data_IF_455580702073
#
_entry.id   IF_455580702073
#
_cell.length_a   1.000
_cell.length_b   1.000
_cell.length_c   1.000
_cell.angle_alpha   90.00
_cell.angle_beta   90.00
_cell.angle_gamma   90.00
#
_symmetry.space_group_name_H-M   'P 1'
#
loop_
_entity.id
_entity.type
_entity.pdbx_description
1 polymer ?
#
# COMPACT_ATOMS: atom_id res chain seq x y z
N UNK A 1 9.67 9.47 -5.53
CA UNK A 1 7.99 9.38 -5.22
C UNK A 1 8.09 9.34 -3.77
N UNK A 2 7.05 9.70 -3.83
CA UNK A 2 6.46 9.99 -1.59
C UNK A 2 5.62 9.52 -1.45
N UNK A 3 5.26 8.86 0.03
CA UNK A 3 3.91 8.73 0.08
C UNK A 3 3.89 9.18 1.61
N UNK A 4 2.18 9.82 2.18
CA UNK A 4 2.68 10.41 3.18
C UNK A 4 1.26 9.63 3.93
N UNK A 5 1.57 9.16 4.93
CA UNK A 5 0.52 8.29 6.08
C UNK A 5 -0.22 9.23 6.83
N UNK A 6 -1.25 8.89 6.94
CA UNK A 6 -2.21 9.77 7.97
C UNK A 6 -1.90 9.37 9.39
N UNK A 7 -2.44 9.77 10.65
CA UNK A 7 -2.40 9.66 11.26
C UNK A 7 -3.03 8.30 12.30
N UNK A 8 -4.36 8.57 11.20
CA UNK A 8 -5.50 7.18 11.27
C UNK A 8 -4.74 6.13 10.79
N UNK A 9 -4.24 6.63 10.07
CA UNK A 9 -3.57 5.01 9.63
C UNK A 9 -2.42 4.52 9.94
N UNK A 10 -1.74 5.60 10.30
CA UNK A 10 -0.53 5.06 11.37
C UNK A 10 -1.29 4.24 12.38
N UNK A 11 -1.89 4.73 13.06
CA UNK A 11 -2.89 4.12 14.32
C UNK A 11 -3.22 2.59 13.63
N UNK A 12 -4.23 2.54 12.49
CA UNK A 12 -4.49 1.38 12.71
C UNK A 12 -2.88 0.36 11.99
N UNK A 13 -2.40 0.82 11.22
CA UNK A 13 -1.08 0.01 10.69
C UNK A 13 -0.08 -0.41 11.98
N UNK A 14 -0.42 0.48 13.05
CA UNK A 14 0.76 -0.19 14.33
C UNK A 14 -0.34 -1.24 15.26
N UNK A 15 -1.57 -1.26 15.17
CA UNK A 15 -2.73 -1.94 15.96
C UNK A 15 -2.06 -3.70 14.91
N UNK A 16 -1.90 -3.75 13.86
CA UNK A 16 -1.73 -4.63 12.67
C UNK A 16 -0.29 -5.45 12.79
N UNK A 17 0.69 -4.73 13.25
CA UNK A 17 2.29 -4.73 13.14
C UNK A 17 3.36 -3.91 14.38
N UNK A 18 2.39 -4.37 15.57
CA UNK A 18 3.15 -4.21 16.97
C UNK A 18 4.74 -4.41 17.07
N UNK A 19 5.01 -5.27 16.56
CA UNK A 19 6.14 -5.70 17.16
C UNK A 19 7.42 -5.15 15.59
N UNK A 20 6.82 -4.26 14.58
CA UNK A 20 7.65 -3.89 13.42
C UNK A 20 8.16 -4.81 12.33
N UNK A 21 7.50 -5.99 12.66
CA UNK A 21 8.32 -7.37 11.73
C UNK A 21 7.94 -7.24 10.30
N UNK A 22 6.76 -6.10 9.80
CA UNK A 22 6.36 -6.16 8.43
C UNK A 22 7.13 -4.96 8.21
N UNK A 23 6.56 -4.79 6.80
CA UNK A 23 6.91 -3.11 6.16
C UNK A 23 5.55 -3.58 5.11
N UNK A 24 5.40 -2.20 4.59
CA UNK A 24 4.26 -1.64 3.64
C UNK A 24 5.41 -1.78 2.23
N UNK A 25 4.24 -2.68 1.57
CA UNK A 25 4.45 -2.84 -0.12
C UNK A 25 3.21 -2.21 -1.03
N UNK A 26 3.79 -1.43 -1.97
CA UNK A 26 2.73 -0.50 -3.13
C UNK A 26 3.34 -1.76 -4.13
N UNK A 27 2.02 -2.11 -4.94
CA UNK A 27 2.18 -3.01 -5.67
C UNK A 27 0.98 -3.48 -6.32
N UNK A 28 0.97 -3.67 -8.18
CA UNK A 28 -0.33 -3.72 -8.45
C UNK A 28 -0.99 -4.74 -8.93
N UNK A 29 -2.38 -5.23 -8.43
CA UNK A 29 -2.84 -6.15 -8.24
C UNK A 29 -3.78 -6.40 -9.67
N UNK A 30 -3.23 -7.70 -10.18
CA UNK A 30 -3.44 -8.19 -11.49
C UNK A 30 -4.70 -9.31 -11.08
N UNK A 31 -4.52 -9.59 -9.93
CA UNK A 31 -5.21 -11.14 -9.58
C UNK A 31 -6.51 -11.36 -9.82
N UNK A 32 -7.44 -12.31 -10.03
CA UNK A 32 -8.75 -12.00 -10.21
C UNK A 32 -9.35 -11.61 -11.28
N UNK A 33 -8.37 -11.01 -12.09
CA UNK A 33 -8.71 -9.92 -13.30
C UNK A 33 -8.83 -11.08 -14.81
N UNK A 34 -9.48 -12.02 -14.94
CA UNK A 34 -9.89 -12.67 -15.99
C UNK A 34 -9.83 -12.29 -17.23
N UNK A 35 -10.43 -11.26 -17.38
CA UNK A 35 -10.83 -10.86 -18.80
C UNK A 35 -10.15 -9.72 -19.31
N UNK A 36 -8.74 -9.23 -18.99
CA UNK A 36 -7.53 -8.57 -19.58
C UNK A 36 -8.33 -7.02 -19.13
N UNK A 37 -8.93 -6.45 -17.73
CA UNK A 37 -9.02 -5.58 -17.31
C UNK A 37 -7.81 -5.26 -16.15
N UNK A 38 -8.06 -3.68 -16.18
CA UNK A 38 -6.54 -3.33 -15.54
C UNK A 38 -6.79 -3.90 -13.95
N UNK A 39 -5.75 -4.19 -13.50
CA UNK A 39 -5.59 -4.47 -11.71
C UNK A 39 -5.99 -3.07 -11.12
N UNK A 40 -5.38 -3.25 -9.95
CA UNK A 40 -5.59 -2.43 -8.97
C UNK A 40 -4.58 -1.86 -7.98
N UNK A 41 -4.10 -0.45 -7.90
CA UNK A 41 -3.14 -0.37 -6.98
C UNK A 41 -3.25 -0.75 -5.67
N UNK A 42 -2.46 -1.00 -4.69
CA UNK A 42 -2.44 -2.01 -3.68
C UNK A 42 -1.62 -1.28 -2.66
N UNK A 43 -1.97 -1.49 -1.16
CA UNK A 43 -0.68 -1.43 -0.25
C UNK A 43 -1.24 -2.71 1.06
N UNK A 44 -0.20 -3.12 0.87
CA UNK A 44 0.26 -4.43 1.73
C UNK A 44 1.02 -4.38 2.98
N UNK A 45 0.49 -4.99 4.04
CA UNK A 45 1.45 -5.51 5.21
C UNK A 45 2.57 -6.58 4.41
N UNK A 46 3.60 -7.10 5.04
CA UNK A 46 4.03 -8.16 4.28
C UNK A 46 5.78 -8.06 4.61
N UNK A 47 6.50 -9.49 4.88
CA UNK A 47 7.58 -9.85 4.80
C UNK A 47 8.57 -10.12 3.84
N UNK A 48 7.67 -9.67 2.62
CA UNK A 48 8.22 -10.70 1.81
C UNK A 48 9.44 -9.56 0.84
N UNK A 49 10.50 -9.94 0.32
CA UNK A 49 11.09 -8.84 -0.34
C UNK A 49 12.01 -9.69 -1.32
N UNK A 50 12.20 -8.57 -2.67
CA UNK A 50 12.35 -8.82 -3.49
C UNK A 50 13.62 -7.65 -4.31
N UNK A 51 14.48 -8.05 -5.45
CA UNK A 51 15.64 -7.24 -5.59
C UNK A 51 15.25 -5.86 -6.53
N UNK A 52 13.69 -6.16 -6.87
CA UNK A 52 12.50 -5.51 -7.33
C UNK A 52 12.31 -4.27 -6.76
N UNK A 53 12.08 -4.61 -5.29
CA UNK A 53 11.60 -3.51 -4.27
C UNK A 53 12.48 -2.63 -3.97
N UNK A 54 11.97 -1.60 -4.28
CA UNK A 54 12.54 0.22 -3.59
C UNK A 54 12.37 0.89 -2.73
N UNK A 55 12.52 1.37 -1.39
CA UNK A 55 12.22 1.81 -0.29
C UNK A 55 11.81 3.46 -1.16
N UNK A 56 10.66 3.94 -0.69
CA UNK A 56 10.20 5.39 -0.99
C UNK A 56 10.28 6.03 0.15
N UNK A 57 10.35 7.48 -0.52
CA UNK A 57 9.94 8.47 0.63
C UNK A 57 8.79 8.57 1.56
N UNK A 58 8.34 8.64 2.95
CA UNK A 58 7.40 8.58 3.50
C UNK A 58 7.78 9.03 5.16
N UNK A 59 7.07 9.20 5.85
CA UNK A 59 6.68 9.53 6.95
C UNK A 59 6.58 8.72 7.99
N UNK A 60 6.33 7.46 7.41
CA UNK A 60 6.60 6.38 8.13
C UNK A 60 7.49 5.19 7.65
N UNK A 61 8.10 4.68 8.98
CA UNK A 61 9.19 4.04 8.23
C UNK A 61 9.23 2.44 7.10
N UNK A 62 10.05 1.96 6.12
CA UNK A 62 9.72 0.73 5.89
C UNK A 62 8.97 0.92 4.91
N UNK A 63 8.60 1.76 3.72
CA UNK A 63 7.78 1.53 2.90
C UNK A 63 8.67 1.33 1.35
N UNK A 64 8.53 0.30 0.51
CA UNK A 64 8.42 -0.58 -0.32
C UNK A 64 7.73 -0.27 -1.63
N UNK A 65 8.36 -0.27 -3.25
CA UNK A 65 7.36 -0.06 -3.50
C UNK A 65 8.17 -0.92 -5.00
N UNK A 66 7.10 -2.02 -5.60
CA UNK A 66 7.55 -2.93 -6.58
C UNK A 66 8.13 -2.04 -7.54
N UNK A 67 9.34 -1.59 -7.90
CA UNK A 67 9.76 -0.98 -9.02
C UNK A 67 9.55 -1.28 -10.29
N UNK A 68 8.45 -2.12 -10.52
CA UNK A 68 8.67 -2.96 -12.09
C UNK A 68 7.01 -2.56 -12.56
N UNK A 69 6.14 -2.04 -11.58
CA UNK A 69 4.74 -2.07 -11.23
C UNK A 69 4.99 -0.15 -10.68
N UNK A 70 6.22 0.57 -10.77
CA UNK A 70 5.69 1.83 -10.24
C UNK A 70 5.34 2.72 -10.92
N UNK A 71 5.09 2.79 -12.65
CA UNK A 71 3.98 3.07 -13.61
C UNK A 71 2.87 3.01 -13.08
N UNK A 72 2.26 2.81 -12.26
CA UNK A 72 0.48 2.80 -11.88
C UNK A 72 0.83 3.35 -10.95
N UNK A 73 1.32 4.01 -9.93
CA UNK A 73 1.60 4.52 -9.15
C UNK A 73 1.77 6.07 -9.20
N UNK A 74 1.77 7.13 -8.34
CA UNK A 74 1.79 8.61 -8.12
C UNK A 74 3.28 8.64 -8.02
N UNK A 75 3.83 9.91 -8.12
CA UNK A 75 5.12 10.33 -7.21
C UNK A 75 4.55 11.19 -6.14
N UNK A 76 3.49 11.31 -6.06
CA UNK A 76 2.88 11.99 -4.82
C UNK A 76 1.99 11.13 -4.16
N UNK A 77 1.66 10.39 -2.60
CA UNK A 77 0.79 9.42 -2.89
C UNK A 77 0.41 9.82 -1.27
N UNK A 78 -0.87 9.39 -0.92
CA UNK A 78 -1.52 9.59 0.49
C UNK A 78 -2.38 8.48 0.52
N UNK A 79 -1.66 7.74 2.03
CA UNK A 79 -2.70 6.63 2.99
C UNK A 79 -3.36 6.67 3.88
N UNK A 80 -4.72 7.17 3.89
CA UNK A 80 -5.56 7.64 4.82
C UNK A 80 -6.50 6.27 5.57
N UNK A 81 -6.67 6.12 6.33
CA UNK A 81 -8.18 5.67 7.21
C UNK A 81 -9.64 5.76 7.41
N UNK A 82 -10.28 5.24 6.95
CA UNK A 82 -11.29 6.37 7.01
C UNK A 82 -12.57 5.00 7.23
N UNK A 83 -13.67 4.98 7.53
CA UNK A 83 -14.80 4.05 7.78
C UNK A 83 -14.56 2.81 7.87
N UNK A 84 -13.20 2.14 8.63
CA UNK A 84 -12.49 1.22 8.53
C UNK A 84 -12.35 0.23 7.65
N UNK A 85 -11.82 1.42 6.59
CA UNK A 85 -10.79 0.92 5.74
C UNK A 85 -9.58 2.15 5.33
N UNK A 86 -8.71 1.23 4.27
CA UNK A 86 -7.70 2.66 4.09
C UNK A 86 -8.17 2.54 2.98
N UNK A 87 -7.64 3.99 2.14
CA UNK A 87 -7.43 4.49 1.00
C UNK A 87 -6.15 4.94 0.69
N UNK A 88 -6.15 4.85 -0.79
CA UNK A 88 -4.58 5.16 -1.24
C UNK A 88 -4.80 6.42 -2.65
N UNK A 89 -4.47 7.43 -2.61
CA UNK A 89 -4.88 8.69 -3.15
C UNK A 89 -3.76 9.28 -3.47
N UNK A 90 -3.72 10.08 -4.55
CA UNK A 90 -2.66 11.28 -4.99
C UNK A 90 -3.52 12.46 -5.30
N UNK A 91 -3.11 13.64 -5.21
CA UNK A 91 -3.94 14.71 -5.37
C UNK A 91 -4.89 15.10 -7.01
N UNK A 92 -4.42 14.30 -7.85
CA UNK A 92 -5.37 14.36 -9.06
C UNK A 92 -6.20 13.05 -8.76
N UNK A 93 -5.95 11.98 -8.46
CA UNK A 93 -7.23 10.96 -8.31
C UNK A 93 -6.85 9.98 -7.25
N UNK A 94 -7.86 8.99 -6.87
CA UNK A 94 -8.01 7.92 -6.32
C UNK A 94 -7.55 6.69 -7.19
N UNK A 95 -6.20 6.29 -6.06
CA UNK A 95 -6.08 5.20 -6.58
C UNK A 95 -6.38 3.70 -6.37
N UNK A 96 -6.99 3.71 -5.01
CA UNK A 96 -7.47 2.75 -4.38
C UNK A 96 -8.26 3.21 -3.72
N UNK A 97 -9.63 2.93 -3.30
CA UNK A 97 -10.91 3.76 -2.76
C UNK A 97 -10.83 2.85 -1.41
N UNK A 98 -10.60 1.55 -1.74
CA UNK A 98 -11.22 0.62 -0.39
C UNK A 98 -10.44 -0.22 -0.83
N UNK A 99 -9.48 -0.37 0.43
CA UNK A 99 -8.33 -1.29 1.15
C UNK A 99 -8.82 -2.11 2.33
N UNK A 100 -9.75 -2.69 2.23
CA UNK A 100 -10.18 -3.75 3.65
C UNK A 100 -9.02 -3.84 4.54
N UNK A 101 -9.20 -4.08 5.53
CA UNK A 101 -8.19 -4.56 6.82
C UNK A 101 -7.73 -6.03 6.35
N UNK A 102 -8.53 -6.89 6.22
CA UNK A 102 -8.30 -8.37 5.55
C UNK A 102 -7.58 -8.17 4.44
N UNK A 103 -7.38 -7.40 3.54
CA UNK A 103 -6.90 -7.47 2.06
C UNK A 103 -5.31 -6.78 2.29
N UNK A 104 -5.42 -5.65 3.54
CA UNK A 104 -3.87 -4.69 3.89
C UNK A 104 -3.59 -6.18 4.64
N UNK A 105 -3.80 -6.87 5.16
CA UNK A 105 -2.74 -8.08 6.27
C UNK A 105 -2.57 -9.27 5.45
N UNK A 106 -3.63 -9.22 4.71
CA UNK A 106 -3.46 -10.65 3.88
C UNK A 106 -2.51 -11.59 3.70
N UNK A 107 -1.13 -10.94 3.46
CA UNK A 107 0.08 -11.48 3.30
C UNK A 107 1.29 -12.10 4.32
N UNK A 108 -0.15 -11.35 5.60
CA UNK A 108 0.95 -11.49 6.69
C UNK A 108 0.37 -12.67 7.58
N UNK A 109 -0.76 -13.71 7.57
CA UNK A 109 -1.36 -14.69 7.82
C UNK A 109 -0.10 -15.64 7.99
#
# INVERSE_FOLDING_TARGET
>A
MEITITNDAIEEINKLNPDNQYHLLLWYDTAGCGCGVSGLPMVQLTDERDITYKEITSNYPQIFIDEEQAIFFANDMKLDFTNGMFRLSSPEEILNPFISLQRFSERIS
#
